data_IF_904478579067
#
_entry.id   IF_904478579067
#
_cell.length_a   1.000
_cell.length_b   1.000
_cell.length_c   1.000
_cell.angle_alpha   90.00
_cell.angle_beta   90.00
_cell.angle_gamma   90.00
#
_symmetry.space_group_name_H-M   'P 1'
#
loop_
_entity.id
_entity.type
_entity.pdbx_description
1 polymer ?
#
# COMPACT_ATOMS: atom_id res chain seq x y z
N UNK A 1 17.14 -2.06 -8.65
CA UNK A 1 16.45 -2.89 -7.92
C UNK A 1 17.28 -4.03 -7.21
N UNK A 2 17.86 -4.22 -6.79
CA UNK A 2 18.19 -5.80 -5.86
C UNK A 2 17.86 -7.13 -5.69
N UNK A 3 18.42 -8.48 -5.13
CA UNK A 3 17.38 -9.67 -4.80
C UNK A 3 16.63 -9.12 -3.11
N UNK A 4 17.60 -8.11 -2.61
CA UNK A 4 16.83 -7.76 -0.88
C UNK A 4 15.73 -7.17 -1.03
N UNK A 5 15.86 -6.04 -2.40
CA UNK A 5 14.53 -5.62 -2.39
C UNK A 5 13.44 -5.87 -3.16
N UNK A 6 13.48 -6.34 -3.56
CA UNK A 6 12.35 -8.05 -4.28
C UNK A 6 12.07 -8.84 -3.24
N UNK A 7 12.39 -8.84 -2.34
CA UNK A 7 12.18 -10.17 -1.04
C UNK A 7 11.21 -9.42 -0.34
N UNK A 8 12.09 -8.21 0.10
CA UNK A 8 10.64 -7.11 0.74
C UNK A 8 9.81 -6.69 0.16
N UNK A 9 9.56 -6.44 -0.99
CA UNK A 9 8.43 -6.58 -1.49
C UNK A 9 7.40 -7.49 -1.56
N UNK A 10 7.70 -8.73 -1.50
CA UNK A 10 7.34 -9.75 -1.45
C UNK A 10 6.87 -10.19 0.01
N UNK A 11 7.53 -9.95 0.93
CA UNK A 11 7.46 -9.70 1.98
C UNK A 11 5.49 -9.39 2.44
N UNK A 12 6.05 -7.79 1.96
CA UNK A 12 5.02 -7.15 2.66
C UNK A 12 3.76 -7.52 1.40
N UNK A 13 3.60 -7.71 0.13
CA UNK A 13 2.60 -8.43 -0.51
C UNK A 13 1.90 -9.61 -0.12
N UNK A 14 2.57 -10.37 0.90
CA UNK A 14 2.41 -11.22 1.46
C UNK A 14 1.69 -10.94 2.64
N UNK A 15 2.16 -10.21 3.41
CA UNK A 15 2.16 -9.66 4.59
C UNK A 15 0.53 -9.10 4.82
N UNK A 16 0.17 -8.19 3.85
CA UNK A 16 -1.01 -7.60 3.65
C UNK A 16 -1.47 -8.25 3.39
N UNK A 17 -1.86 -9.25 2.71
CA UNK A 17 -2.76 -10.44 2.20
C UNK A 17 -2.99 -11.38 3.28
N UNK A 18 -2.12 -12.15 3.79
CA UNK A 18 -2.59 -12.60 4.83
C UNK A 18 -3.00 -11.90 6.07
N UNK A 19 -2.87 -10.48 6.29
CA UNK A 19 -3.58 -10.03 6.92
C UNK A 19 -5.21 -9.99 6.89
N UNK A 20 -5.58 -9.04 5.78
CA UNK A 20 -6.68 -9.49 5.29
C UNK A 20 -7.57 -10.88 4.95
N UNK A 21 -6.80 -11.35 3.99
CA UNK A 21 -7.64 -13.14 4.47
C UNK A 21 -7.61 -13.72 5.67
N UNK A 22 -6.58 -13.31 6.58
CA UNK A 22 -6.85 -14.41 8.22
C UNK A 22 -8.00 -13.50 8.77
N UNK A 23 -7.85 -12.20 9.20
CA UNK A 23 -8.86 -11.29 9.57
C UNK A 23 -10.27 -11.46 9.05
N UNK A 24 -10.33 -12.02 7.57
CA UNK A 24 -11.82 -12.05 7.17
C UNK A 24 -12.08 -13.31 7.49
N UNK A 25 -10.80 -14.14 7.60
CA UNK A 25 -11.42 -16.02 7.93
C UNK A 25 -11.72 -16.65 6.91
N UNK A 26 -11.53 -16.31 4.98
CA UNK A 26 -11.81 -16.63 4.26
C UNK A 26 -11.14 -16.34 3.17
N UNK A 27 -11.00 -17.34 2.22
CA UNK A 27 -10.13 -16.80 0.76
C UNK A 27 -11.11 -16.61 -0.19
N UNK A 28 -13.04 -16.86 0.24
CA UNK A 28 -13.44 -16.24 -1.20
C UNK A 28 -14.20 -15.14 -0.32
N UNK A 29 -13.25 -13.94 -0.62
CA UNK A 29 -13.69 -12.68 -1.03
C UNK A 29 -13.32 -11.93 -2.45
N UNK A 30 -13.99 -11.89 -3.26
CA UNK A 30 -13.16 -11.04 -4.27
C UNK A 30 -13.13 -9.69 -4.66
N UNK A 31 -13.69 -9.18 -3.26
CA UNK A 31 -13.05 -7.55 -3.59
C UNK A 31 -11.46 -7.26 -2.57
N UNK A 32 -11.80 -7.98 -2.00
CA UNK A 32 -10.21 -8.51 -1.50
C UNK A 32 -9.17 -8.97 -2.72
N UNK A 33 -9.38 -9.73 -3.63
CA UNK A 33 -8.43 -10.35 -4.98
C UNK A 33 -8.09 -9.24 -5.66
N UNK A 34 -9.27 -8.22 -5.76
CA UNK A 34 -9.39 -7.29 -6.82
C UNK A 34 -8.45 -5.69 -6.22
N UNK A 35 -8.49 -5.58 -5.12
CA UNK A 35 -7.87 -5.15 -4.30
C UNK A 35 -6.08 -5.17 -4.16
N UNK A 36 -6.18 -6.54 -3.78
CA UNK A 36 -4.68 -7.17 -4.01
C UNK A 36 -3.86 -6.72 -5.38
N UNK A 37 -4.53 -7.68 -5.94
CA UNK A 37 -3.92 -7.12 -8.09
C UNK A 37 -4.04 -5.47 -8.00
N UNK A 38 -4.68 -4.91 -7.95
CA UNK A 38 -4.81 -3.29 -7.54
C UNK A 38 -3.05 -3.01 -7.51
N UNK A 39 -2.99 -3.03 -6.08
CA UNK A 39 -2.22 -2.51 -5.43
C UNK A 39 -0.72 -3.27 -5.76
N UNK A 40 -0.87 -4.38 -5.93
CA UNK A 40 0.70 -5.37 -7.01
C UNK A 40 1.07 -4.71 -8.00
N UNK A 41 -0.41 -4.24 -9.29
CA UNK A 41 -0.10 -4.23 -10.04
C UNK A 41 0.68 -2.63 -10.13
N UNK A 42 -0.36 -1.94 -9.65
CA UNK A 42 -0.06 -0.21 -9.29
C UNK A 42 1.81 0.44 -8.81
N UNK A 43 1.59 -0.90 -7.66
CA UNK A 43 3.16 -0.53 -6.81
C UNK A 43 4.25 -0.76 -7.81
N UNK A 44 3.85 -2.26 -8.59
CA UNK A 44 5.10 -2.69 -9.84
C UNK A 44 5.39 -1.44 -10.84
N UNK A 45 4.17 -1.05 -11.47
CA UNK A 45 4.14 -0.05 -12.19
C UNK A 45 5.02 1.20 -12.11
N UNK A 46 4.67 1.77 -10.52
CA UNK A 46 5.43 2.73 -9.99
C UNK A 46 6.68 2.55 -10.05
N UNK A 47 6.78 1.30 -9.60
CA UNK A 47 8.17 0.92 -8.92
C UNK A 47 9.27 0.67 -10.02
N UNK A 48 8.54 -0.07 -11.35
CA UNK A 48 9.59 -0.24 -12.61
C UNK A 48 9.82 0.70 -12.72
N UNK A 49 8.75 2.22 -12.80
CA UNK A 49 8.79 2.98 -13.89
C UNK A 49 10.28 4.19 -12.90
N UNK A 50 9.74 4.26 -11.47
CA UNK A 50 11.17 4.78 -10.86
C UNK A 50 12.82 4.31 -11.01
N UNK A 51 12.53 2.47 -11.30
CA UNK A 51 13.43 2.45 -11.41
C UNK A 51 14.71 2.56 -12.43
N UNK A 52 13.61 2.70 -13.98
CA UNK A 52 14.05 3.10 -14.77
C UNK A 52 14.34 5.04 -15.03
N UNK A 53 13.73 5.64 -14.35
CA UNK A 53 13.46 7.14 -14.40
C UNK A 53 14.59 7.87 -13.50
N UNK A 54 14.35 7.30 -11.91
CA UNK A 54 15.25 7.96 -11.35
C UNK A 54 15.30 6.86 -9.90
N UNK A 55 16.15 6.47 -10.11
CA UNK A 55 16.89 4.94 -9.54
C UNK A 55 17.29 5.57 -7.94
N UNK A 56 18.05 6.54 -7.93
CA UNK A 56 18.28 7.32 -6.67
C UNK A 56 16.82 7.74 -5.62
N UNK A 57 15.98 7.54 -6.39
CA UNK A 57 14.38 8.10 -5.70
C UNK A 57 14.01 6.73 -5.16
N UNK A 58 13.83 5.65 -6.61
CA UNK A 58 13.91 4.76 -5.81
C UNK A 58 14.47 3.90 -4.65
N UNK A 59 15.81 4.00 -4.64
CA UNK A 59 16.50 3.48 -3.54
C UNK A 59 16.33 4.43 -2.00
N UNK A 60 15.79 5.57 -2.10
CA UNK A 60 15.69 6.24 -1.06
C UNK A 60 14.27 6.21 -0.17
N UNK A 61 13.25 5.83 -1.37
CA UNK A 61 12.03 4.94 -0.66
C UNK A 61 11.48 3.40 -0.38
N UNK A 62 13.03 2.69 -0.82
CA UNK A 62 13.18 1.07 -0.33
C UNK A 62 13.59 0.89 1.20
N UNK A 63 14.52 2.35 1.65
CA UNK A 63 15.02 2.08 3.06
C UNK A 63 14.54 2.45 3.86
N UNK A 64 13.06 2.37 3.71
CA UNK A 64 11.53 2.32 4.73
C UNK A 64 11.03 3.17 5.50
N UNK A 65 10.27 3.29 6.58
CA UNK A 65 9.32 4.46 6.83
C UNK A 65 10.32 5.21 8.20
N UNK A 66 11.23 4.61 8.84
CA UNK A 66 12.26 4.71 9.62
C UNK A 66 13.69 4.71 9.20
N UNK A 67 14.07 6.31 9.28
CA UNK A 67 15.79 6.40 8.53
C UNK A 67 15.97 7.30 9.79
N UNK A 68 17.40 7.26 9.62
CA UNK A 68 18.90 7.93 10.47
C UNK A 68 18.17 9.21 10.32
N UNK A 69 18.52 10.17 10.94
CA UNK A 69 18.49 11.58 10.81
C UNK A 69 17.14 11.78 10.91
N UNK A 70 16.29 11.10 11.21
CA UNK A 70 14.84 11.75 11.45
C UNK A 70 14.42 12.37 12.28
N UNK A 71 13.74 13.21 12.81
CA UNK A 71 13.38 14.01 13.74
C UNK A 71 12.15 12.85 14.71
N UNK A 72 12.35 12.86 15.99
CA UNK A 72 11.47 11.60 16.92
C UNK A 72 10.52 12.22 16.91
N UNK A 73 9.78 13.32 16.22
CA UNK A 73 8.08 13.13 16.24
C UNK A 73 7.61 12.87 14.83
N UNK A 74 8.54 13.02 13.40
CA UNK A 74 8.36 11.80 12.51
C UNK A 74 8.29 10.95 12.51
N UNK A 75 9.05 9.92 13.73
CA UNK A 75 9.09 8.85 13.83
C UNK A 75 7.96 8.24 14.45
N UNK A 76 7.23 8.85 15.26
CA UNK A 76 5.95 9.00 16.26
C UNK A 76 4.52 9.18 15.00
N UNK A 77 4.85 10.20 14.69
CA UNK A 77 3.88 10.33 13.15
C UNK A 77 3.69 9.19 12.37
N UNK A 78 4.79 8.25 12.08
CA UNK A 78 4.96 7.36 11.18
C UNK A 78 4.38 6.44 11.76
N UNK A 79 4.91 5.69 12.71
CA UNK A 79 4.45 4.44 13.70
C UNK A 79 2.37 4.71 14.03
N UNK A 80 2.26 5.89 13.78
CA UNK A 80 0.58 6.12 14.17
C UNK A 80 0.46 5.83 12.29
N UNK A 81 0.62 6.32 11.77
CA UNK A 81 0.14 6.03 10.33
C UNK A 81 0.43 4.70 10.30
N UNK A 82 1.31 3.70 10.63
CA UNK A 82 1.38 2.57 9.88
C UNK A 82 0.40 2.11 11.19
N UNK A 83 0.29 2.10 12.26
CA UNK A 83 -0.93 1.50 13.30
C UNK A 83 -2.52 1.46 12.85
N UNK A 84 -2.58 2.80 12.32
CA UNK A 84 -3.69 3.20 11.81
C UNK A 84 -3.92 2.67 10.40
N UNK A 85 -3.32 2.37 9.68
CA UNK A 85 -3.61 1.90 8.30
C UNK A 85 -3.35 0.21 8.59
N UNK A 86 -2.59 -0.52 9.28
CA UNK A 86 -3.08 -1.80 9.46
C UNK A 86 -4.04 -2.01 10.43
N UNK A 87 -4.42 -1.35 11.34
CA UNK A 87 -5.80 -1.58 11.69
C UNK A 87 -7.16 -1.36 10.91
N UNK A 88 -7.33 -0.16 10.42
CA UNK A 88 -8.15 0.07 9.03
C UNK A 88 -8.02 -1.01 8.70
N UNK A 89 -7.31 -1.87 7.69
CA UNK A 89 -7.17 -3.15 7.02
C UNK A 89 -7.94 -4.59 7.64
N UNK A 90 -7.57 -4.46 8.84
CA UNK A 90 -7.78 -5.52 10.31
C UNK A 90 -9.80 -5.36 10.42
N UNK A 91 -9.61 -4.25 10.56
CA UNK A 91 -11.72 -4.00 10.31
C UNK A 91 -11.75 -4.00 9.74
N UNK A 92 -12.02 -3.07 8.42
CA UNK A 92 -12.25 -3.51 6.98
C UNK A 92 -12.56 -4.93 6.42
N UNK A 93 -11.99 -5.96 6.83
CA UNK A 93 -11.84 -7.46 6.79
C UNK A 93 -12.55 -8.12 7.71
N UNK A 94 -12.64 -7.57 9.45
CA UNK A 94 -13.41 -8.02 10.22
C UNK A 94 -15.13 -7.73 10.11
N UNK A 95 -14.93 -6.10 9.59
CA UNK A 95 -16.74 -6.07 8.98
C UNK A 95 -17.52 -6.58 7.67
N UNK A 96 -16.05 -6.91 6.99
CA UNK A 96 -17.15 -7.50 5.82
C UNK A 96 -17.35 -8.82 5.62
N UNK A 97 -16.47 -9.86 6.66
CA UNK A 97 -16.89 -10.96 6.49
C UNK A 97 -17.25 -11.98 7.72
N UNK A 98 -16.96 -10.98 8.80
CA UNK A 98 -17.11 -11.52 10.20
C UNK A 98 -18.35 -10.91 11.10
N UNK A 99 -18.19 -9.34 11.16
CA UNK A 99 -19.15 -8.72 11.82
C UNK A 99 -19.84 -8.62 10.91
N UNK A 100 -20.63 -8.22 9.72
CA UNK A 100 -21.72 -7.61 8.74
C UNK A 100 -21.55 -6.02 9.63
N UNK A 101 -21.06 -5.22 9.86
CA UNK A 101 -21.66 -4.29 11.13
C UNK A 101 -22.44 -3.40 10.00
N UNK A 102 -21.77 -3.38 8.45
CA UNK A 102 -22.07 -2.02 7.79
C UNK A 102 -22.44 -3.07 6.55
N UNK A 103 -23.79 -1.95 6.14
CA UNK A 103 -24.07 -2.78 4.44
C UNK A 103 -23.59 -1.67 3.29
N UNK A 104 -22.61 -2.02 2.62
CA UNK A 104 -21.90 -1.22 2.15
C UNK A 104 -22.37 -2.10 0.54
N UNK A 105 -23.28 -1.30 -0.33
CA UNK A 105 -23.74 -1.18 -1.75
C UNK A 105 -22.74 -1.60 -2.60
N UNK A 106 -22.97 -2.98 -3.61
CA UNK A 106 -21.74 -2.90 -4.57
C UNK A 106 -21.23 -1.89 -5.12
N UNK A 107 -21.90 -0.83 -5.48
CA UNK A 107 -21.54 0.00 -6.23
C UNK A 107 -20.52 0.97 -5.69
N UNK A 108 -20.55 1.19 -4.07
CA UNK A 108 -19.53 2.01 -4.03
C UNK A 108 -18.09 0.80 -3.62
N UNK A 109 -18.16 -0.48 -3.89
CA UNK A 109 -16.91 -1.75 -3.94
C UNK A 109 -16.29 -1.25 -5.52
N UNK A 110 -17.45 -0.97 -6.25
CA UNK A 110 -16.87 -0.85 -7.78
C UNK A 110 -16.01 0.84 -7.75
N UNK A 111 -16.94 1.84 -7.04
CA UNK A 111 -16.23 3.16 -6.85
C UNK A 111 -15.13 3.05 -5.92
N UNK A 112 -14.56 2.15 -5.23
CA UNK A 112 -13.41 2.07 -4.69
C UNK A 112 -12.35 1.33 -5.46
N UNK A 113 -12.61 0.69 -6.35
CA UNK A 113 -12.21 -0.11 -7.09
C UNK A 113 -11.62 0.69 -8.79
N UNK A 114 -12.03 1.72 -8.82
CA UNK A 114 -11.98 2.36 -9.55
C UNK A 114 -11.36 4.02 -8.92
N UNK A 115 -11.37 4.11 -7.86
CA UNK A 115 -10.48 5.28 -7.20
C UNK A 115 -9.45 4.47 -7.11
N UNK A 116 -8.99 3.58 -6.84
CA UNK A 116 -7.45 3.00 -6.44
C UNK A 116 -6.15 3.15 -7.42
N UNK A 117 -6.81 2.75 -8.76
CA UNK A 117 -6.40 2.97 -10.02
C UNK A 117 -5.98 4.45 -10.16
N UNK A 118 -6.68 5.48 -10.33
CA UNK A 118 -6.79 7.34 -9.70
C UNK A 118 -5.55 7.90 -9.28
N UNK A 119 -5.58 6.80 -7.71
CA UNK A 119 -4.83 7.26 -7.03
C UNK A 119 -3.33 6.92 -7.33
N UNK A 120 -2.71 5.76 -7.73
CA UNK A 120 -1.48 5.34 -8.73
C UNK A 120 -1.17 5.94 -9.23
N UNK A 121 -2.07 6.49 -10.14
CA UNK A 121 -2.02 7.46 -11.37
C UNK A 121 -1.51 9.04 -10.82
N UNK A 122 -2.25 9.67 -9.50
CA UNK A 122 -1.70 10.47 -8.62
C UNK A 122 -0.64 10.41 -8.44
N UNK A 123 -0.23 9.62 -7.64
CA UNK A 123 1.09 9.38 -7.24
C UNK A 123 2.43 9.22 -8.69
N UNK A 124 1.89 8.45 -9.14
CA UNK A 124 2.96 8.72 -10.55
C UNK A 124 3.29 9.94 -10.77
N UNK A 125 2.02 10.34 -11.25
CA UNK A 125 1.87 12.05 -11.81
C UNK A 125 2.97 12.93 -10.43
N UNK A 126 3.13 12.45 -9.23
CA UNK A 126 3.64 13.06 -8.07
C UNK A 126 4.74 12.98 -8.91
N UNK A 127 5.56 11.68 -8.62
CA UNK A 127 6.67 11.38 -8.92
C UNK A 127 7.47 11.95 -10.03
N UNK A 128 6.68 11.61 -11.24
CA UNK A 128 7.35 13.11 -12.34
C UNK A 128 7.69 14.23 -12.56
N UNK A 129 6.93 14.53 -11.47
CA UNK A 129 6.71 16.32 -11.70
C UNK A 129 7.98 16.72 -10.74
N UNK A 130 7.94 16.31 -9.81
CA UNK A 130 8.57 15.84 -8.78
C UNK A 130 9.88 15.55 -7.94
N UNK A 131 10.76 15.53 -8.56
CA UNK A 131 12.10 14.05 -8.11
C UNK A 131 12.70 14.64 -6.64
N UNK A 132 11.98 16.25 -5.97
CA UNK A 132 12.48 16.41 -4.55
C UNK A 132 11.36 16.04 -3.67
N UNK A 133 10.61 15.13 -4.05
CA UNK A 133 9.56 14.50 -3.39
C UNK A 133 10.07 13.29 -2.32
N UNK A 134 11.73 13.21 -2.18
CA UNK A 134 12.96 12.49 -1.51
C UNK A 134 12.85 13.75 -0.20
N UNK A 135 12.64 13.21 0.87
CA UNK A 135 13.01 13.84 2.32
C UNK A 135 14.36 14.42 2.25
N UNK A 136 14.72 15.60 2.46
CA UNK A 136 16.65 16.36 2.40
C UNK A 136 16.89 15.51 3.96
#
# INVERSE_FOLDING_TARGET
>A
MTWADSVKAVFWIVSIGALLFLSAGTLDWPSAWIFMAEFVIGGLAVTLWLAWRDPGLLKERMGGPFQKGQAFWDKVFMAFIIVVWFGWLVLMALDAKRWNLSHMPEALNYAGAVLIPIGFFIVWLTFRENSFAAPV
#
